data_IF_116164835670
#
_entry.id   IF_116164835670
#
_cell.length_a   1.000
_cell.length_b   1.000
_cell.length_c   1.000
_cell.angle_alpha   90.00
_cell.angle_beta   90.00
_cell.angle_gamma   90.00
#
_symmetry.space_group_name_H-M   'P 1'
#
loop_
_entity.id
_entity.type
_entity.pdbx_description
1 polymer ?
#
# COMPACT_ATOMS: atom_id res chain seq x y z
N UNK A 1 17.51 24.85 -25.75
CA UNK A 1 17.11 24.26 -24.69
C UNK A 1 18.14 23.13 -23.48
N UNK A 2 19.18 23.52 -22.74
CA UNK A 2 20.11 22.70 -22.09
C UNK A 2 19.26 21.91 -21.09
N UNK A 3 19.71 20.69 -20.73
CA UNK A 3 18.93 20.12 -19.52
C UNK A 3 18.86 21.22 -18.32
N UNK A 4 20.35 21.47 -17.85
CA UNK A 4 20.19 22.52 -16.65
C UNK A 4 19.26 23.79 -16.49
N UNK A 5 18.82 24.52 -18.18
CA UNK A 5 18.10 25.62 -18.37
C UNK A 5 16.84 25.36 -17.81
N UNK A 6 16.52 23.89 -18.16
CA UNK A 6 14.99 23.24 -17.87
C UNK A 6 14.46 22.79 -16.36
N UNK A 7 15.97 22.00 -15.62
CA UNK A 7 15.38 22.38 -14.01
C UNK A 7 15.38 23.50 -13.22
N UNK A 8 16.45 24.08 -13.61
CA UNK A 8 16.39 25.50 -13.23
C UNK A 8 15.07 26.17 -13.51
N UNK A 9 14.32 26.41 -14.62
CA UNK A 9 13.29 26.70 -14.63
C UNK A 9 11.98 26.36 -14.26
N UNK A 10 12.00 24.70 -14.16
CA UNK A 10 10.70 23.88 -13.23
C UNK A 10 11.10 24.13 -12.01
N UNK A 11 12.23 24.45 -11.44
CA UNK A 11 12.69 24.61 -9.70
C UNK A 11 11.91 25.93 -9.64
N UNK A 12 12.41 27.16 -10.40
CA UNK A 12 12.20 28.56 -10.11
C UNK A 12 10.43 28.94 -10.12
N UNK A 13 9.71 27.98 -11.25
CA UNK A 13 8.68 28.52 -11.86
C UNK A 13 7.75 27.55 -10.87
N UNK A 14 7.89 26.51 -10.95
CA UNK A 14 6.89 25.48 -10.12
C UNK A 14 7.03 25.07 -8.97
N UNK A 15 8.33 25.01 -8.17
CA UNK A 15 8.64 24.66 -6.50
C UNK A 15 8.82 26.05 -6.04
N UNK A 16 9.08 26.83 -6.45
CA UNK A 16 9.93 28.21 -5.62
C UNK A 16 8.36 29.03 -5.85
N UNK A 17 8.00 29.88 -7.22
CA UNK A 17 6.82 30.70 -6.99
C UNK A 17 5.67 29.94 -6.48
N UNK A 18 5.61 28.67 -5.74
CA UNK A 18 4.33 28.33 -5.88
C UNK A 18 4.47 28.04 -4.41
N UNK A 19 5.74 28.04 -3.72
CA UNK A 19 6.09 27.94 -2.25
C UNK A 19 5.93 26.16 -1.95
N UNK A 20 5.98 25.37 -2.92
CA UNK A 20 6.52 24.16 -2.67
C UNK A 20 7.28 23.08 -2.38
N UNK A 21 8.41 24.05 -1.48
CA UNK A 21 9.74 23.56 -1.46
C UNK A 21 9.82 22.84 -0.36
N UNK A 22 9.02 22.74 0.65
CA UNK A 22 8.95 21.96 1.95
C UNK A 22 8.10 20.41 1.27
N UNK A 23 7.16 20.15 0.46
CA UNK A 23 6.34 19.26 0.15
C UNK A 23 7.06 18.12 -0.88
N UNK A 24 8.16 19.18 -2.15
CA UNK A 24 9.48 18.59 -2.55
C UNK A 24 10.62 17.96 -1.66
N UNK A 25 10.91 18.44 -0.56
CA UNK A 25 11.34 17.85 0.55
C UNK A 25 10.97 16.62 1.69
N UNK A 26 9.63 16.52 1.26
CA UNK A 26 8.86 15.28 2.05
C UNK A 26 8.95 14.31 0.93
N UNK A 27 9.20 14.48 -0.33
CA UNK A 27 9.34 13.80 -1.32
C UNK A 27 10.63 13.02 -0.99
N UNK A 28 11.56 13.93 -1.34
CA UNK A 28 13.28 13.29 -0.96
C UNK A 28 13.48 12.81 -0.30
N UNK A 29 13.17 12.85 1.27
CA UNK A 29 12.91 12.51 2.69
C UNK A 29 12.64 10.71 2.54
N UNK A 30 11.32 11.10 1.91
CA UNK A 30 10.62 9.56 2.15
C UNK A 30 11.41 8.74 0.80
N UNK A 31 11.75 9.37 -0.45
CA UNK A 31 12.54 8.17 -0.92
C UNK A 31 13.84 7.97 -0.67
N UNK A 32 14.94 8.74 -0.15
CA UNK A 32 16.07 8.38 0.36
C UNK A 32 15.65 7.39 2.11
N UNK A 33 14.84 7.22 2.75
CA UNK A 33 15.08 6.71 3.99
C UNK A 33 14.40 5.55 3.47
N UNK A 34 13.60 5.54 2.69
CA UNK A 34 12.71 4.05 2.22
C UNK A 34 14.19 3.25 1.43
N UNK A 35 14.41 3.83 0.70
CA UNK A 35 15.99 3.06 -0.33
C UNK A 35 16.94 2.77 1.20
N UNK A 36 17.13 3.23 1.83
CA UNK A 36 18.09 3.45 2.57
C UNK A 36 17.57 1.94 3.62
N UNK A 37 16.78 1.94 4.11
CA UNK A 37 16.26 0.99 5.13
C UNK A 37 16.08 0.14 4.42
N UNK A 38 15.21 -0.31 3.24
CA UNK A 38 15.48 -1.17 2.43
C UNK A 38 16.62 -1.87 1.80
N UNK A 39 17.50 -0.87 1.67
CA UNK A 39 19.09 -1.74 1.00
C UNK A 39 19.67 -1.60 2.90
N UNK A 40 19.64 -1.20 3.58
CA UNK A 40 20.00 -2.12 4.76
C UNK A 40 19.40 -3.56 5.29
N UNK A 41 18.05 -3.77 5.25
CA UNK A 41 17.92 -4.90 5.40
C UNK A 41 18.21 -5.91 4.64
N UNK A 42 18.48 -5.46 2.85
CA UNK A 42 19.04 -6.29 1.79
C UNK A 42 20.82 -6.92 2.76
N UNK A 43 21.29 -5.88 3.17
CA UNK A 43 22.60 -5.89 3.68
C UNK A 43 22.94 -6.59 4.82
N UNK A 44 22.23 -6.51 5.46
CA UNK A 44 21.91 -7.55 7.26
C UNK A 44 21.79 -8.95 6.55
N UNK A 45 20.91 -9.06 5.56
CA UNK A 45 20.83 -10.58 5.26
C UNK A 45 22.09 -10.88 4.35
N UNK A 46 22.98 -10.46 4.00
CA UNK A 46 23.60 -10.56 2.92
C UNK A 46 24.95 -11.24 3.65
N UNK A 47 25.43 -12.34 3.57
CA UNK A 47 26.60 -13.17 4.54
C UNK A 47 27.99 -12.84 3.98
N UNK A 48 28.02 -11.58 3.10
CA UNK A 48 29.23 -11.27 2.40
C UNK A 48 29.23 -9.42 2.60
N UNK A 49 28.63 -8.92 3.65
CA UNK A 49 28.85 -7.35 3.96
C UNK A 49 28.61 -7.28 5.05
N UNK A 50 29.38 -6.80 6.06
CA UNK A 50 29.23 -6.43 7.61
C UNK A 50 28.46 -5.00 7.83
N UNK A 51 27.66 -4.98 7.92
CA UNK A 51 26.68 -3.74 8.16
C UNK A 51 26.38 -3.41 9.59
N UNK A 52 26.80 -2.18 9.59
CA UNK A 52 26.85 -1.47 11.20
C UNK A 52 25.58 -1.39 11.58
N UNK A 53 25.04 -0.32 10.98
CA UNK A 53 23.68 -0.45 11.95
C UNK A 53 23.18 -2.06 12.65
N UNK A 54 23.09 -2.56 12.13
CA UNK A 54 22.40 -3.45 12.80
C UNK A 54 20.54 -3.55 13.49
N UNK A 55 20.39 -4.71 13.81
CA UNK A 55 18.84 -4.91 14.34
C UNK A 55 19.20 -3.71 16.09
N UNK A 56 18.33 -2.74 16.41
CA UNK A 56 17.80 -2.27 17.53
C UNK A 56 17.22 -3.67 18.43
N UNK A 57 18.20 -4.21 19.14
CA UNK A 57 17.23 -5.11 20.26
C UNK A 57 17.32 -4.36 21.37
N UNK A 58 16.79 -4.43 22.89
CA UNK A 58 16.71 -3.51 24.43
C UNK A 58 17.32 -4.91 24.88
N UNK A 59 17.95 -4.77 25.97
CA UNK A 59 18.99 -5.69 27.04
C UNK A 59 17.88 -6.68 27.48
N UNK A 60 16.62 -6.74 26.93
CA UNK A 60 15.06 -7.69 27.38
C UNK A 60 14.98 -8.53 26.06
N UNK A 61 15.76 -8.23 24.99
CA UNK A 61 15.00 -8.88 23.93
C UNK A 61 14.43 -8.33 23.11
N UNK A 62 14.10 -6.91 23.33
CA UNK A 62 12.56 -6.23 21.91
C UNK A 62 13.45 -6.49 21.36
N UNK A 63 12.98 -6.28 19.87
CA UNK A 63 13.19 -5.81 18.45
C UNK A 63 12.50 -4.32 18.22
N UNK A 64 13.28 -3.43 18.60
CA UNK A 64 12.73 -2.05 17.78
C UNK A 64 12.16 -2.27 16.25
N UNK A 65 11.51 -2.23 15.39
CA UNK A 65 11.24 -1.96 13.97
C UNK A 65 11.70 -0.53 13.56
N UNK A 66 12.07 -0.08 12.69
CA UNK A 66 12.32 0.95 12.15
C UNK A 66 11.71 2.12 12.04
N UNK A 67 10.10 0.99 11.83
CA UNK A 67 8.99 1.92 12.08
C UNK A 67 8.76 2.81 13.04
N UNK A 68 9.03 2.28 14.04
CA UNK A 68 8.89 2.68 15.74
C UNK A 68 9.65 4.33 15.75
N UNK A 69 10.66 4.35 14.83
CA UNK A 69 11.64 6.02 14.60
C UNK A 69 11.06 6.74 13.52
N UNK A 70 10.69 5.96 12.63
CA UNK A 70 9.20 6.46 11.49
C UNK A 70 8.26 7.09 12.46
N UNK A 71 7.92 6.99 12.92
CA UNK A 71 6.20 7.80 13.61
C UNK A 71 6.73 8.26 14.86
N UNK A 72 8.07 8.05 15.66
CA UNK A 72 8.30 9.38 16.22
C UNK A 72 8.90 10.98 15.34
N UNK A 73 9.70 10.39 14.39
CA UNK A 73 10.48 11.18 13.39
C UNK A 73 8.90 12.36 12.76
N UNK A 74 8.08 11.79 12.43
CA UNK A 74 6.79 12.24 11.92
C UNK A 74 6.07 13.00 13.03
N UNK A 75 6.09 12.52 14.09
CA UNK A 75 5.32 13.46 14.90
C UNK A 75 6.02 14.53 15.40
N UNK A 76 7.64 14.60 15.97
CA UNK A 76 8.32 15.91 15.79
C UNK A 76 8.51 16.23 14.48
N UNK A 77 8.94 15.85 13.76
CA UNK A 77 8.79 16.85 12.38
C UNK A 77 7.47 17.62 11.98
N UNK A 78 6.38 17.22 12.25
CA UNK A 78 4.94 17.17 12.29
C UNK A 78 4.64 18.61 12.96
N UNK A 79 4.75 18.39 14.06
CA UNK A 79 4.60 19.52 15.44
C UNK A 79 5.71 20.43 14.85
N UNK A 80 7.15 20.27 15.20
CA UNK A 80 7.56 21.34 14.73
C UNK A 80 7.27 22.26 13.34
N UNK A 81 7.23 21.16 12.68
CA UNK A 81 6.27 21.77 11.63
C UNK A 81 5.40 22.87 11.87
N UNK A 82 4.43 22.43 12.50
CA UNK A 82 3.39 23.73 12.66
C UNK A 82 3.64 24.76 13.51
N UNK A 83 4.84 24.48 14.47
CA UNK A 83 4.89 25.98 14.83
C UNK A 83 6.17 26.92 14.27
N UNK A 84 6.46 26.30 13.07
CA UNK A 84 7.80 27.31 12.31
C UNK A 84 6.87 28.07 11.29
N UNK A 85 5.54 27.88 11.57
CA UNK A 85 4.53 28.59 10.63
C UNK A 85 5.01 29.11 8.76
N UNK A 86 5.82 27.70 8.41
CA UNK A 86 6.27 28.23 7.09
C UNK A 86 7.87 29.41 6.91
N UNK A 87 8.09 29.52 8.36
CA UNK A 87 9.71 29.86 8.07
C UNK A 87 10.85 29.25 7.44
N UNK A 88 11.21 29.82 6.57
CA UNK A 88 12.41 29.31 5.40
C UNK A 88 13.50 28.85 6.39
N UNK A 89 14.55 28.36 6.40
CA UNK A 89 14.55 27.26 6.32
C UNK A 89 14.08 26.29 7.19
N UNK A 90 13.04 26.42 8.13
CA UNK A 90 12.86 25.25 9.23
C UNK A 90 11.51 24.71 9.00
N UNK A 91 10.74 24.71 8.04
CA UNK A 91 9.55 24.55 7.06
C UNK A 91 10.06 23.21 6.27
N UNK A 92 11.15 23.36 5.58
CA UNK A 92 11.94 22.83 4.97
C UNK A 92 12.46 21.59 5.31
N UNK A 93 12.93 21.90 6.36
CA UNK A 93 13.71 20.70 7.17
C UNK A 93 12.86 20.05 7.77
N UNK A 94 12.24 20.59 8.62
CA UNK A 94 10.72 20.01 9.11
C UNK A 94 10.47 19.00 7.81
N UNK A 95 9.82 19.31 6.75
CA UNK A 95 9.05 18.71 5.58
C UNK A 95 10.30 17.32 5.32
N UNK A 96 11.70 17.49 5.44
CA UNK A 96 11.92 16.25 5.00
C UNK A 96 12.25 15.40 6.41
N UNK A 97 12.87 16.10 7.36
CA UNK A 97 12.25 14.75 8.40
C UNK A 97 11.08 13.88 8.43
N UNK A 98 10.03 14.89 8.59
CA UNK A 98 8.67 13.86 8.14
C UNK A 98 8.34 13.26 6.73
N UNK A 99 9.05 13.27 6.06
CA UNK A 99 9.42 12.08 4.69
C UNK A 99 9.97 11.32 5.07
N UNK A 100 11.10 11.89 5.63
CA UNK A 100 12.17 10.64 6.42
C UNK A 100 11.35 9.14 7.64
N UNK A 101 10.55 10.11 8.11
CA UNK A 101 9.18 9.16 9.02
C UNK A 101 8.60 8.55 8.46
N UNK A 102 7.72 9.02 6.84
CA UNK A 102 7.03 8.35 6.15
C UNK A 102 7.28 7.17 5.96
N UNK A 103 8.92 7.53 5.05
CA UNK A 103 9.24 6.39 4.25
C UNK A 103 10.07 5.20 5.17
N UNK A 104 10.71 5.39 6.21
CA UNK A 104 10.71 4.33 7.37
C UNK A 104 9.21 3.74 7.77
N UNK A 105 8.36 4.04 8.12
CA UNK A 105 6.96 3.39 8.01
C UNK A 105 6.31 2.68 7.26
N UNK A 106 6.55 3.35 5.98
CA UNK A 106 6.26 2.23 4.68
C UNK A 106 6.80 0.89 4.58
N UNK A 107 7.79 1.37 4.61
CA UNK A 107 8.75 -0.11 4.35
C UNK A 107 8.05 -1.12 5.26
N UNK A 108 7.24 -1.07 6.50
CA UNK A 108 6.81 -2.13 7.36
C UNK A 108 5.21 -2.20 6.91
N UNK A 109 5.25 -1.65 5.94
CA UNK A 109 3.33 -1.56 5.50
C UNK A 109 2.79 -2.65 4.93
N UNK A 110 3.33 -3.87 4.72
CA UNK A 110 2.91 -5.14 5.21
C UNK A 110 2.44 -5.12 6.98
N UNK A 111 3.19 -5.09 7.95
CA UNK A 111 2.90 -5.44 9.30
C UNK A 111 2.19 -4.91 9.92
N UNK A 112 1.84 -3.56 9.68
CA UNK A 112 0.95 -2.85 10.01
C UNK A 112 -0.72 -2.93 9.91
N UNK A 113 -1.24 -3.31 8.15
CA UNK A 113 -1.96 -3.78 8.01
C UNK A 113 -2.34 -5.03 8.07
N UNK A 114 -1.33 -6.35 8.33
CA UNK A 114 -1.95 -7.33 8.38
C UNK A 114 -0.91 -8.10 9.71
N UNK A 115 -1.82 -7.04 11.06
CA UNK A 115 -0.82 -7.36 12.23
C UNK A 115 -1.10 -9.02 12.54
N UNK A 116 -1.29 -10.08 12.10
CA UNK A 116 -1.28 -11.53 12.68
C UNK A 116 -0.32 -12.79 11.80
N UNK A 117 0.81 -12.19 10.96
CA UNK A 117 2.18 -13.50 10.88
C UNK A 117 2.96 -12.68 10.41
N UNK A 118 3.88 -13.37 11.07
CA UNK A 118 5.05 -13.43 11.39
C UNK A 118 5.60 -14.20 9.85
N UNK A 119 5.02 -14.94 9.02
CA UNK A 119 5.36 -15.89 7.72
C UNK A 119 5.16 -15.58 6.54
N UNK A 120 4.74 -13.72 6.10
CA UNK A 120 4.47 -13.55 5.07
C UNK A 120 6.02 -13.25 3.87
N UNK A 121 6.76 -14.36 3.48
CA UNK A 121 7.74 -14.06 2.62
C UNK A 121 7.44 -13.72 1.31
N UNK A 122 5.95 -13.39 0.83
CA UNK A 122 5.34 -12.44 -0.56
C UNK A 122 5.49 -11.43 -0.07
N UNK A 123 5.41 -10.79 0.96
CA UNK A 123 4.93 -8.99 1.15
C UNK A 123 5.81 -8.07 1.21
N UNK A 124 6.83 -8.16 1.34
CA UNK A 124 7.84 -7.43 0.90
C UNK A 124 7.62 -6.47 -0.69
N UNK A 125 6.70 -6.68 -1.32
CA UNK A 125 6.20 -6.27 -2.45
C UNK A 125 4.82 -5.25 -2.45
N UNK A 126 4.17 -5.88 -1.08
CA UNK A 126 3.20 -4.85 -0.39
C UNK A 126 3.52 -3.28 -0.49
N UNK A 127 4.85 -3.64 0.35
CA UNK A 127 5.42 -1.95 0.64
C UNK A 127 5.97 -1.64 -0.80
N UNK A 128 6.44 -2.24 -1.28
CA UNK A 128 6.79 -1.41 -3.02
C UNK A 128 5.68 -0.74 -3.55
N UNK A 129 4.64 -1.80 -3.71
CA UNK A 129 3.21 -1.04 -4.08
C UNK A 129 2.75 0.58 -3.65
N UNK A 130 2.54 0.09 -2.46
CA UNK A 130 2.33 1.09 -0.96
C UNK A 130 3.44 2.41 -1.18
N UNK A 131 4.77 2.10 -1.61
CA UNK A 131 5.64 3.14 -1.67
C UNK A 131 5.19 4.30 -3.10
N UNK A 132 6.04 3.20 -4.09
CA UNK A 132 5.32 3.83 -5.49
C UNK A 132 3.82 5.00 -5.58
N UNK A 133 3.06 4.36 -4.64
CA UNK A 133 1.74 4.78 -4.83
C UNK A 133 1.93 6.22 -4.11
N UNK A 134 2.42 6.27 -2.91
CA UNK A 134 2.89 7.62 -2.40
C UNK A 134 3.76 8.72 -2.51
N UNK A 135 4.67 7.66 -3.39
CA UNK A 135 6.14 8.74 -3.91
C UNK A 135 5.40 9.45 -5.02
N UNK A 136 4.49 8.90 -6.14
CA UNK A 136 3.60 9.04 -7.18
C UNK A 136 2.20 10.30 -6.72
N UNK A 137 1.88 9.66 -5.88
CA UNK A 137 0.95 11.22 -4.81
C UNK A 137 1.58 12.47 -4.75
N UNK A 138 3.20 12.23 -3.56
CA UNK A 138 3.24 13.43 -3.14
C UNK A 138 4.41 13.85 -4.31
N UNK A 139 4.67 13.52 -5.82
CA UNK A 139 5.12 13.84 -6.76
C UNK A 139 4.16 14.54 -7.68
N UNK A 140 3.20 14.43 -7.82
CA UNK A 140 1.75 15.28 -8.26
C UNK A 140 1.79 16.52 -7.41
N UNK A 141 1.66 16.65 -6.17
CA UNK A 141 1.42 17.75 -5.44
C UNK A 141 2.71 19.15 -5.69
N UNK A 142 3.84 17.84 -5.85
CA UNK A 142 5.31 18.71 -6.15
C UNK A 142 5.42 19.75 -7.74
N UNK A 143 4.35 18.50 -8.48
CA UNK A 143 4.35 18.87 -10.09
C UNK A 143 2.86 20.02 -9.73
N UNK A 144 2.80 20.27 -8.83
CA UNK A 144 1.55 21.52 -8.81
C UNK A 144 -0.09 21.02 -9.25
N UNK A 145 -0.34 19.73 -9.57
CA UNK A 145 -1.93 18.78 -9.69
C UNK A 145 -2.43 19.24 -8.41
N UNK A 146 -3.23 20.62 -7.85
CA UNK A 146 -4.14 20.51 -7.20
C UNK A 146 -5.62 20.07 -7.31
N UNK A 147 -6.13 18.66 -7.00
CA UNK A 147 -7.22 18.49 -6.78
C UNK A 147 -8.30 19.36 -6.01
N UNK A 148 -8.54 20.09 -5.43
CA UNK A 148 -8.75 20.89 -4.09
C UNK A 148 -8.90 22.60 -4.79
N UNK A 149 -7.97 22.76 -5.86
CA UNK A 149 -7.83 24.29 -6.11
C UNK A 149 -9.45 24.30 -6.67
N UNK A 150 -10.52 24.67 -6.50
CA UNK A 150 -11.68 24.94 -6.91
C UNK A 150 -12.14 26.69 -7.06
N UNK A 151 -11.96 26.89 -8.60
CA UNK A 151 -12.24 27.93 -8.53
C UNK A 151 -13.67 28.61 -8.36
N UNK A 152 -13.35 29.91 -7.35
CA UNK A 152 -14.57 30.02 -6.35
C UNK A 152 -14.99 31.05 -6.79
N UNK A 153 -15.85 30.66 -8.45
CA UNK A 153 -16.71 31.46 -8.92
C UNK A 153 -17.99 30.58 -9.10
N UNK A 154 -19.26 30.73 -9.17
CA UNK A 154 -20.43 30.51 -8.66
C UNK A 154 -21.02 29.10 -9.30
N UNK A 155 -20.81 29.90 -11.01
CA UNK A 155 -20.83 29.01 -12.21
C UNK A 155 -20.16 27.46 -12.06
N UNK A 156 -18.95 27.28 -11.54
CA UNK A 156 -18.08 26.68 -11.46
C UNK A 156 -18.28 24.82 -10.74
N UNK A 157 -19.38 25.40 -9.85
CA UNK A 157 -19.56 24.68 -8.68
C UNK A 157 -19.90 23.29 -8.94
N UNK A 158 -20.81 23.41 -9.93
CA UNK A 158 -21.24 21.82 -10.93
C UNK A 158 -20.55 21.62 -11.72
N UNK A 159 -19.96 22.09 -12.42
CA UNK A 159 -18.73 21.78 -13.56
C UNK A 159 -17.94 21.05 -12.54
N UNK A 160 -17.41 21.47 -11.38
CA UNK A 160 -16.56 20.91 -10.34
C UNK A 160 -17.10 19.69 -9.67
N UNK A 161 -18.60 19.66 -8.95
CA UNK A 161 -19.26 18.34 -8.91
C UNK A 161 -19.06 17.44 -9.83
N UNK A 162 -19.34 17.40 -10.94
CA UNK A 162 -19.29 16.39 -12.29
C UNK A 162 -18.16 16.32 -12.17
N UNK A 163 -17.27 17.00 -12.38
CA UNK A 163 -15.80 16.67 -12.99
C UNK A 163 -14.88 15.44 -11.72
N UNK A 164 -15.54 15.76 -10.75
CA UNK A 164 -15.26 15.11 -9.63
C UNK A 164 -15.39 13.94 -9.54
N UNK A 165 -17.05 13.68 -9.42
CA UNK A 165 -17.71 12.53 -9.48
C UNK A 165 -17.55 11.45 -10.71
N UNK A 166 -17.31 12.09 -11.65
CA UNK A 166 -16.50 11.81 -13.16
C UNK A 166 -15.23 11.03 -12.86
N UNK A 167 -14.56 11.70 -12.43
CA UNK A 167 -13.44 11.09 -11.88
C UNK A 167 -12.89 9.91 -11.05
N UNK A 168 -13.71 10.10 -9.96
CA UNK A 168 -14.04 9.12 -8.57
C UNK A 168 -14.57 7.75 -9.60
N UNK A 169 -15.69 7.97 -10.30
CA UNK A 169 -15.99 7.01 -11.31
C UNK A 169 -14.78 6.38 -11.95
N UNK A 170 -14.63 6.52 -12.58
CA UNK A 170 -13.41 6.53 -13.51
C UNK A 170 -12.47 5.96 -12.53
N UNK A 171 -12.05 6.06 -11.92
CA UNK A 171 -11.01 6.25 -10.37
C UNK A 171 -11.46 4.18 -10.22
N UNK A 172 -12.72 4.14 -9.40
CA UNK A 172 -13.53 3.30 -9.02
C UNK A 172 -13.47 1.83 -10.13
N UNK A 173 -13.95 2.91 -11.33
CA UNK A 173 -13.72 1.34 -12.86
C UNK A 173 -12.29 0.98 -12.57
N UNK A 174 -11.30 2.02 -13.02
CA UNK A 174 -9.71 1.25 -12.98
C UNK A 174 -9.62 0.19 -12.08
N UNK A 175 -9.61 0.49 -10.47
CA UNK A 175 -10.06 -0.72 -9.41
C UNK A 175 -10.59 -1.39 -9.71
N UNK A 176 -12.22 -1.42 -9.58
CA UNK A 176 -12.61 -2.80 -10.23
C UNK A 176 -12.40 -4.05 -11.67
N UNK A 177 -11.04 -3.10 -12.16
CA UNK A 177 -10.78 -3.79 -13.38
C UNK A 177 -9.06 -4.44 -12.84
N UNK A 178 -9.43 -3.82 -11.58
CA UNK A 178 -7.47 -4.78 -11.15
C UNK A 178 -6.66 -3.73 -11.78
N UNK A 179 -6.84 -2.50 -12.39
CA UNK A 179 -5.98 -2.26 -13.13
C UNK A 179 -5.07 -0.88 -11.99
N UNK A 180 -4.81 -1.16 -10.83
CA UNK A 180 -4.60 0.11 -9.83
C UNK A 180 -3.60 0.93 -9.64
N UNK A 181 -2.50 0.44 -10.47
CA UNK A 181 -1.32 1.85 -11.11
C UNK A 181 -2.48 2.52 -11.90
N UNK A 182 -3.27 2.80 -13.23
CA UNK A 182 -3.62 3.73 -13.71
C UNK A 182 -5.22 4.21 -12.59
N UNK A 183 -5.48 3.68 -12.09
CA UNK A 183 -6.63 4.25 -11.04
C UNK A 183 -5.88 5.24 -9.84
N UNK A 184 -4.56 5.14 -9.55
CA UNK A 184 -4.01 5.77 -8.74
C UNK A 184 -3.35 6.88 -9.59
N UNK A 185 -2.67 6.63 -10.52
CA UNK A 185 -2.24 7.65 -11.31
C UNK A 185 -3.22 8.37 -12.13
N UNK A 186 -4.05 7.77 -12.71
CA UNK A 186 -5.23 8.31 -13.30
C UNK A 186 -6.46 9.31 -12.00
N UNK A 187 -5.98 8.88 -10.80
CA UNK A 187 -6.74 9.66 -9.55
C UNK A 187 -6.06 11.36 -10.15
N UNK A 188 -4.91 11.61 -9.87
CA UNK A 188 -4.61 12.74 -10.21
C UNK A 188 -4.33 13.46 -11.86
N UNK A 189 -3.96 12.14 -12.73
CA UNK A 189 -4.44 12.50 -14.60
C UNK A 189 -5.34 11.94 -14.85
N UNK A 190 -6.28 12.88 -14.89
CA UNK A 190 -7.60 12.20 -15.65
C UNK A 190 -7.51 11.59 -16.81
N UNK A 191 -6.51 12.31 -17.48
CA UNK A 191 -6.87 10.90 -18.80
C UNK A 191 -5.95 9.66 -18.96
N UNK A 192 -5.04 9.22 -17.57
CA UNK A 192 -4.74 8.20 -17.26
C UNK A 192 -6.03 7.41 -17.06
N UNK A 193 -6.55 7.91 -16.34
CA UNK A 193 -7.97 7.14 -15.34
C UNK A 193 -8.98 6.92 -16.63
N UNK A 194 -9.03 7.57 -17.73
CA UNK A 194 -10.35 7.49 -18.77
C UNK A 194 -9.48 6.34 -19.43
N UNK A 195 -7.70 6.30 -19.73
CA UNK A 195 -7.60 5.48 -20.56
C UNK A 195 -7.30 3.82 -20.15
N UNK A 196 -7.27 3.70 -18.22
CA UNK A 196 -7.59 2.76 -17.65
C UNK A 196 -8.73 1.92 -17.66
N UNK A 197 -9.82 3.07 -17.50
CA UNK A 197 -11.41 2.95 -17.46
C UNK A 197 -12.13 2.12 -19.05
N UNK A 198 -11.64 3.31 -20.01
CA UNK A 198 -12.13 2.05 -21.06
C UNK A 198 -11.38 1.13 -21.61
N UNK A 199 -10.17 0.49 -21.19
CA UNK A 199 -9.37 -0.81 -21.10
C UNK A 199 -9.73 -1.64 -20.91
N UNK A 200 -9.64 -3.04 -21.17
CA UNK A 200 -10.29 -4.12 -20.71
C UNK A 200 -9.52 -4.38 -19.02
N UNK A 201 -10.25 -4.85 -18.48
CA UNK A 201 -9.75 -5.44 -16.73
C UNK A 201 -8.98 -6.49 -16.79
N UNK A 202 -8.77 -6.94 -15.83
CA UNK A 202 -7.84 -8.54 -15.55
C UNK A 202 -8.88 -9.24 -15.60
N UNK A 203 -8.63 -10.57 -15.80
CA UNK A 203 -9.65 -11.66 -15.92
C UNK A 203 -10.34 -12.41 -14.62
N UNK A 204 -9.51 -12.13 -13.94
CA UNK A 204 -9.79 -12.33 -12.83
C UNK A 204 -10.14 -11.05 -11.77
N UNK A 205 -10.51 -10.04 -12.18
CA UNK A 205 -10.81 -8.62 -11.32
C UNK A 205 -12.31 -8.91 -10.81
N UNK A 206 -12.68 -7.83 -10.11
CA UNK A 206 -14.21 -7.90 -9.78
C UNK A 206 -14.67 -7.77 -11.05
N UNK A 207 -14.44 -6.56 -11.70
CA UNK A 207 -15.70 -6.18 -12.48
C UNK A 207 -15.51 -7.23 -13.67
N UNK A 208 -14.33 -8.50 -13.77
CA UNK A 208 -14.40 -9.68 -14.51
C UNK A 208 -15.27 -10.46 -14.47
N UNK A 209 -15.35 -10.44 -13.17
CA UNK A 209 -16.67 -11.84 -12.50
C UNK A 209 -17.82 -10.80 -12.87
N UNK A 210 -18.25 -9.80 -12.63
CA UNK A 210 -19.72 -9.73 -12.85
C UNK A 210 -20.05 -9.04 -14.19
N UNK A 211 -19.09 -8.77 -15.00
CA UNK A 211 -19.57 -7.94 -16.51
C UNK A 211 -18.92 -8.79 -17.37
N UNK A 212 -18.06 -9.69 -17.10
CA UNK A 212 -17.29 -10.73 -18.45
C UNK A 212 -18.13 -11.72 -18.25
N UNK A 213 -16.96 -12.90 -17.43
CA UNK A 213 -17.82 -14.27 -17.19
C UNK A 213 -18.81 -14.67 -18.39
N UNK A 214 -19.81 -15.58 -17.58
CA UNK A 214 -20.85 -16.30 -18.63
C UNK A 214 -21.62 -15.19 -19.35
N UNK A 215 -21.94 -13.84 -18.65
CA UNK A 215 -22.58 -12.85 -19.27
C UNK A 215 -21.69 -12.28 -20.24
N UNK A 216 -20.29 -12.78 -20.83
CA UNK A 216 -20.04 -11.83 -22.17
C UNK A 216 -18.91 -12.72 -22.36
N UNK A 217 -18.90 -14.38 -22.86
CA UNK A 217 -17.63 -15.39 -22.93
C UNK A 217 -16.80 -14.57 -23.97
N UNK A 218 -16.72 -13.60 -25.40
CA UNK A 218 -16.02 -13.10 -25.78
C UNK A 218 -15.05 -12.32 -25.52
N UNK A 219 -15.46 -10.97 -24.52
CA UNK A 219 -14.89 -10.57 -23.42
C UNK A 219 -13.94 -10.89 -22.41
N UNK A 220 -13.96 -11.96 -22.31
CA UNK A 220 -13.53 -12.95 -20.92
C UNK A 220 -11.89 -13.21 -21.49
N UNK A 221 -12.48 -13.91 -22.53
CA UNK A 221 -11.74 -14.79 -23.49
C UNK A 221 -10.41 -13.57 -24.14
N UNK A 222 -10.95 -12.42 -24.30
CA UNK A 222 -9.74 -11.03 -25.20
C UNK A 222 -8.79 -10.69 -23.54
N UNK A 223 -9.49 -11.11 -22.56
CA UNK A 223 -8.80 -10.47 -21.50
C UNK A 223 -8.15 -11.63 -20.84
N UNK A 224 -8.17 -12.60 -20.78
CA UNK A 224 -7.54 -13.83 -20.81
C UNK A 224 -6.05 -13.46 -21.77
N UNK A 225 -7.00 -13.28 -23.22
CA UNK A 225 -5.81 -13.33 -24.20
C UNK A 225 -4.46 -12.30 -24.01
N UNK A 226 -5.68 -11.18 -23.35
CA UNK A 226 -4.58 -9.88 -23.27
C UNK A 226 -3.33 -9.75 -22.18
N UNK A 227 -4.12 -10.77 -20.89
CA UNK A 227 -3.29 -10.89 -19.66
C UNK A 227 -2.91 -12.68 -19.45
N UNK A 228 -2.18 -13.48 -20.18
CA UNK A 228 -1.47 -14.25 -20.23
C UNK A 228 -0.51 -14.23 -18.68
N UNK A 229 -0.37 -15.13 -17.40
CA UNK A 229 0.20 -14.67 -16.44
C UNK A 229 1.93 -14.67 -16.44
N UNK A 230 2.04 -14.88 -17.78
CA UNK A 230 3.81 -14.83 -18.55
C UNK A 230 4.31 -13.76 -19.18
N UNK A 231 3.44 -12.80 -18.90
CA UNK A 231 3.45 -11.35 -20.00
C UNK A 231 4.87 -10.81 -19.41
N UNK A 232 5.75 -10.13 -21.01
CA UNK A 232 7.13 -9.32 -20.24
C UNK A 232 6.48 -8.39 -19.28
N UNK A 233 6.13 -7.95 -19.26
CA UNK A 233 5.61 -6.26 -18.53
C UNK A 233 5.39 -7.27 -16.80
N UNK A 234 4.87 -8.15 -16.61
CA UNK A 234 4.54 -8.78 -15.33
C UNK A 234 5.98 -9.44 -14.81
N UNK A 235 6.58 -9.86 -15.48
CA UNK A 235 7.98 -10.44 -15.80
C UNK A 235 8.81 -9.06 -15.34
N UNK A 236 8.87 -7.76 -16.26
CA UNK A 236 9.67 -6.92 -15.60
C UNK A 236 9.09 -6.10 -14.39
N UNK A 237 7.94 -5.91 -13.91
CA UNK A 237 7.15 -5.52 -12.67
C UNK A 237 8.08 -6.58 -11.72
N UNK A 238 7.98 -7.88 -12.05
CA UNK A 238 8.65 -8.31 -11.12
C UNK A 238 9.81 -8.80 -10.87
N UNK A 239 10.79 -8.75 -11.83
CA UNK A 239 12.22 -8.60 -11.63
C UNK A 239 12.46 -6.99 -10.92
N UNK A 240 11.76 -5.87 -11.61
CA UNK A 240 12.17 -4.69 -10.59
C UNK A 240 11.61 -5.07 -8.83
N UNK A 241 10.48 -5.52 -8.74
CA UNK A 241 9.80 -6.07 -7.60
C UNK A 241 11.68 -7.01 -6.78
N UNK A 242 11.88 -8.22 -7.89
CA UNK A 242 13.07 -8.56 -7.04
C UNK A 242 14.25 -7.95 -6.48
N UNK A 243 14.51 -7.15 -7.57
CA UNK A 243 15.56 -6.39 -7.43
C UNK A 243 15.56 -5.42 -6.06
N UNK A 244 14.37 -4.87 -5.86
CA UNK A 244 13.63 -3.62 -4.64
C UNK A 244 13.54 -4.53 -3.52
N UNK A 245 13.09 -5.62 -3.76
CA UNK A 245 12.57 -6.66 -2.42
C UNK A 245 13.23 -7.77 -2.28
N UNK A 246 14.25 -8.03 -2.78
CA UNK A 246 14.58 -9.51 -2.79
C UNK A 246 13.46 -10.84 -3.01
N UNK A 247 14.63 -11.79 -3.35
CA UNK A 247 13.36 -13.16 -3.88
C UNK A 247 13.08 -13.80 -2.57
N UNK A 248 11.74 -14.02 -2.13
CA UNK A 248 11.47 -14.72 -1.41
C UNK A 248 12.11 -16.41 -1.43
N UNK A 249 12.93 -16.52 -0.11
CA UNK A 249 13.47 -17.90 -0.12
C UNK A 249 12.37 -19.00 -0.11
N UNK A 250 12.49 -19.78 -1.14
CA UNK A 250 11.10 -21.08 -1.01
C UNK A 250 10.86 -21.96 0.00
N UNK A 251 12.02 -21.94 1.22
CA UNK A 251 12.03 -22.80 2.07
C UNK A 251 10.95 -22.43 3.18
N UNK A 252 11.42 -20.94 3.55
CA UNK A 252 10.77 -20.40 4.51
C UNK A 252 9.11 -19.82 4.17
N UNK A 253 8.84 -20.07 2.91
CA UNK A 253 7.29 -19.86 2.47
C UNK A 253 6.45 -21.58 2.63
N UNK A 254 7.09 -22.80 2.08
CA UNK A 254 6.68 -23.61 2.50
C UNK A 254 6.19 -24.18 3.57
N UNK A 255 7.17 -23.22 4.59
CA UNK A 255 7.13 -23.69 6.39
C UNK A 255 6.17 -22.82 6.73
N UNK A 256 6.03 -21.81 6.20
CA UNK A 256 4.70 -21.02 6.94
C UNK A 256 3.50 -21.07 6.13
N UNK A 257 3.19 -21.68 5.13
CA UNK A 257 2.02 -22.30 4.49
C UNK A 257 1.30 -23.40 5.22
N UNK A 258 2.21 -24.21 5.80
CA UNK A 258 2.04 -25.77 6.81
C UNK A 258 1.66 -24.57 7.61
N UNK A 259 2.42 -24.24 8.75
CA UNK A 259 1.90 -23.31 9.80
C UNK A 259 0.50 -22.93 9.76
N UNK A 260 0.71 -22.08 8.65
CA UNK A 260 -0.55 -21.43 8.54
C UNK A 260 -2.16 -22.62 8.67
N UNK A 261 -2.05 -23.83 7.50
CA UNK A 261 -2.90 -25.03 7.44
C UNK A 261 -3.24 -25.51 9.07
N UNK A 262 -1.74 -25.79 10.03
CA UNK A 262 -2.09 -26.15 11.15
C UNK A 262 -2.75 -25.06 11.90
N UNK A 263 -2.43 -24.23 12.30
CA UNK A 263 -3.93 -22.95 13.25
C UNK A 263 -4.57 -22.74 12.38
N UNK A 264 -5.18 -23.00 11.24
CA UNK A 264 -6.39 -22.96 11.06
C UNK A 264 -7.32 -24.32 11.44
N UNK A 265 -6.74 -25.29 10.92
CA UNK A 265 -7.13 -26.65 11.66
C UNK A 265 -7.32 -26.58 13.56
N UNK A 266 -6.47 -26.06 14.30
CA UNK A 266 -6.63 -26.32 15.10
C UNK A 266 -7.92 -25.21 15.96
N UNK A 267 -7.79 -24.15 15.18
CA UNK A 267 -9.34 -23.12 15.43
C UNK A 267 -10.06 -24.03 14.71
N UNK A 268 -10.17 -24.61 13.81
CA UNK A 268 -11.58 -25.36 13.51
C UNK A 268 -11.96 -26.35 13.94
N UNK A 269 -10.91 -27.22 14.69
CA UNK A 269 -10.91 -27.77 16.11
C UNK A 269 -12.02 -27.38 17.71
N UNK A 270 -10.61 -26.01 17.87
CA UNK A 270 -11.48 -25.66 19.12
C UNK A 270 -12.59 -24.92 18.69
N UNK A 271 -13.49 -24.38 18.16
CA UNK A 271 -14.88 -23.94 17.35
C UNK A 271 -15.66 -25.07 17.75
N UNK A 272 -15.16 -26.42 16.39
CA UNK A 272 -16.22 -27.58 16.90
C UNK A 272 -16.59 -27.95 18.18
N UNK A 273 -15.50 -28.11 18.95
CA UNK A 273 -15.53 -28.40 20.42
C UNK A 273 -16.02 -27.45 21.21
N UNK A 274 -16.38 -26.12 20.84
CA UNK A 274 -17.05 -25.04 21.81
C UNK A 274 -18.44 -25.08 20.72
N UNK A 275 -18.60 -25.81 19.91
CA UNK A 275 -20.30 -25.99 19.34
C UNK A 275 -21.12 -26.99 20.09
N UNK A 276 -20.10 -28.14 20.27
CA UNK A 276 -20.70 -29.02 21.05
C UNK A 276 -20.39 -29.06 22.57
N UNK A 277 -19.92 -28.27 22.94
CA UNK A 277 -20.41 -27.98 24.72
C UNK A 277 -21.81 -26.97 25.29
N UNK A 278 -22.00 -26.71 23.52
CA UNK A 278 -23.43 -25.33 23.60
C UNK A 278 -24.29 -26.31 23.52
N UNK A 279 -23.94 -27.12 23.17
CA UNK A 279 -25.44 -27.99 22.22
C UNK A 279 -25.85 -29.02 23.39
N UNK A 280 -25.15 -29.42 24.50
CA UNK A 280 -24.97 -30.57 25.45
C UNK A 280 -26.29 -29.61 26.65
N UNK A 281 -26.44 -28.32 26.24
CA UNK A 281 -27.10 -27.85 27.74
C UNK A 281 -29.05 -28.24 27.03
N UNK A 282 -29.36 -28.70 25.96
CA UNK A 282 -30.57 -28.95 25.12
C UNK A 282 -31.21 -30.04 25.22
N UNK A 283 -30.84 -30.89 26.25
CA UNK A 283 -31.69 -32.28 26.44
C UNK A 283 -32.68 -31.74 27.41
N UNK A 284 -33.90 -32.35 26.90
CA UNK A 284 -35.26 -32.68 27.15
C UNK A 284 -35.23 -33.49 28.69
N UNK A 285 -35.89 -32.69 29.44
CA UNK A 285 -36.38 -33.12 30.91
C UNK A 285 -36.52 -34.77 31.07
N UNK A 286 -35.72 -35.43 31.76
CA UNK A 286 -36.48 -37.21 31.68
C UNK A 286 -37.75 -37.09 32.22
N UNK A 287 -38.71 -37.95 31.07
CA UNK A 287 -39.97 -37.96 32.08
C UNK A 287 -39.54 -39.13 33.02
N UNK A 288 -40.03 -38.66 34.20
CA UNK A 288 -39.95 -39.72 35.52
C UNK A 288 -40.97 -40.73 35.04
N UNK A 289 -40.25 -42.21 35.19
CA UNK A 289 -40.95 -43.84 35.24
C UNK A 289 -41.51 -43.68 36.50
N UNK A 290 -42.52 -43.34 36.91
CA UNK A 290 -43.88 -43.92 37.82
C UNK A 290 -44.70 -44.85 37.32
N UNK A 291 -45.01 -45.92 37.12
CA UNK A 291 -45.65 -46.79 37.83
C UNK A 291 -45.39 -48.21 37.43
N UNK A 292 -45.13 -48.91 38.32
CA UNK A 292 -45.65 -50.05 39.17
C UNK A 292 -44.88 -51.02 40.12
N UNK A 293 -45.40 -50.99 41.40
CA UNK A 293 -45.11 -51.05 42.67
C UNK A 293 -45.91 -51.21 43.52
N UNK A 294 -47.03 -52.04 44.16
CA UNK A 294 -47.84 -52.29 44.80
C UNK A 294 -49.25 -51.63 45.01
#
# INVERSE_FOLDING_TARGET
MTYASFISDFWNQHILAHERQGVFLVLVGFILSFAFIRMSTRLMRSPKVPWWPGSVVSDSGVHLHHLVFGIVAMMIAGTLGFAVHGDSPYAEICGFFFGVGAGLTIDEFALWVHLEDVYWAKEGRSSIDATVIAAAAMGLVVVGVNPLDLGTESEGVLAVVVSGFLLFAMVAVCFLKGRNLHGIIGFFLFPVALYGACRIGKPRSAWARHRYGERRPKKQAKAEGRFPPDRRTDRFKEAFRDVVGGKPSEGLAAIGDEAFAATREATEEVRQRAEQVTHVGDRPPREDEDKRGD
#
